data_IF_005441512482
#
_entry.id   IF_005441512482
#
_cell.length_a   1.000
_cell.length_b   1.000
_cell.length_c   1.000
_cell.angle_alpha   90.00
_cell.angle_beta   90.00
_cell.angle_gamma   90.00
#
_symmetry.space_group_name_H-M   'P 1'
#
loop_
_entity.id
_entity.type
_entity.pdbx_description
1 polymer ?
#
# COMPACT_ATOMS: atom_id res chain seq x y z
N UNK A 1 16.89 27.01 -19.41
CA UNK A 1 17.37 25.85 -18.49
C UNK A 1 17.07 25.17 -17.47
N UNK A 2 16.09 26.63 -16.41
CA UNK A 2 15.70 26.60 -15.41
C UNK A 2 14.28 25.57 -14.98
N UNK A 3 13.47 25.99 -16.31
CA UNK A 3 12.26 25.80 -16.16
C UNK A 3 12.04 24.11 -16.03
N UNK A 4 13.15 23.49 -17.00
CA UNK A 4 12.54 22.29 -17.84
C UNK A 4 13.52 21.26 -16.32
N UNK A 5 14.82 21.80 -15.66
CA UNK A 5 15.19 21.05 -14.18
C UNK A 5 13.90 20.90 -13.15
N UNK A 6 13.66 22.25 -13.02
CA UNK A 6 12.39 22.53 -11.98
C UNK A 6 10.85 21.58 -12.55
N UNK A 7 10.52 21.07 -13.66
CA UNK A 7 9.65 20.04 -14.30
C UNK A 7 9.70 18.75 -14.35
N UNK A 8 11.32 18.56 -14.21
CA UNK A 8 12.04 17.28 -13.90
C UNK A 8 11.82 16.80 -12.33
N UNK A 9 12.06 17.70 -11.31
CA UNK A 9 12.17 17.57 -10.19
C UNK A 9 10.71 17.40 -9.60
N UNK A 10 9.61 18.29 -10.03
CA UNK A 10 8.37 18.33 -9.77
C UNK A 10 8.11 16.72 -9.91
N UNK A 11 8.15 16.49 -11.54
CA UNK A 11 7.77 14.89 -12.01
C UNK A 11 8.32 14.22 -11.29
N UNK A 12 9.08 14.23 -10.55
CA UNK A 12 9.71 13.58 -9.77
C UNK A 12 9.20 13.01 -8.05
N UNK A 13 8.20 14.14 -7.71
CA UNK A 13 7.73 14.06 -6.64
C UNK A 13 5.94 13.87 -6.98
N UNK A 14 5.45 14.26 -7.80
CA UNK A 14 4.15 14.24 -8.29
C UNK A 14 4.53 12.45 -8.52
N UNK A 15 5.31 12.01 -9.45
CA UNK A 15 6.13 10.36 -9.87
C UNK A 15 5.84 9.65 -8.28
N UNK A 16 6.38 9.85 -7.05
CA UNK A 16 6.25 9.44 -6.06
C UNK A 16 5.16 9.61 -5.56
N UNK A 17 4.58 10.94 -5.19
CA UNK A 17 2.97 10.95 -4.90
C UNK A 17 2.16 9.96 -5.57
N UNK A 18 2.17 9.06 -7.25
CA UNK A 18 1.41 8.46 -7.89
C UNK A 18 2.06 7.33 -7.27
N UNK A 19 3.30 6.80 -7.31
CA UNK A 19 3.60 5.13 -6.94
C UNK A 19 3.21 4.95 -5.72
N UNK A 20 3.25 5.85 -4.92
CA UNK A 20 2.88 5.82 -3.53
C UNK A 20 1.30 5.67 -3.68
N UNK A 21 0.72 6.05 -4.03
CA UNK A 21 -0.81 6.18 -4.15
C UNK A 21 -1.28 5.00 -4.87
N UNK A 22 -0.70 4.41 -5.58
CA UNK A 22 -0.78 3.29 -6.58
C UNK A 22 0.04 2.03 -5.12
N UNK A 23 0.46 2.09 -5.14
CA UNK A 23 1.14 0.99 -3.88
C UNK A 23 -0.16 1.13 -2.60
N UNK A 24 -0.36 2.08 -1.97
CA UNK A 24 -1.26 1.82 -1.15
C UNK A 24 -2.32 0.91 -1.82
N UNK A 25 -2.87 1.38 -2.51
CA UNK A 25 -4.04 1.23 -3.39
C UNK A 25 -3.98 -0.27 -3.63
N UNK A 26 -2.66 -0.64 -4.15
CA UNK A 26 -2.51 -2.58 -4.38
C UNK A 26 -2.67 -2.93 -2.99
N UNK A 27 -1.73 -2.73 -1.96
CA UNK A 27 -2.02 -2.80 -0.45
C UNK A 27 -3.40 -3.34 0.29
N UNK A 28 -4.13 -2.01 0.16
CA UNK A 28 -5.86 -2.53 0.83
C UNK A 28 -6.44 -3.37 -0.46
N UNK A 29 -5.82 -3.59 -1.45
CA UNK A 29 -6.79 -4.33 -2.57
C UNK A 29 -6.31 -5.91 -1.82
N UNK A 30 -4.95 -5.80 -1.67
CA UNK A 30 -4.19 -7.11 -1.53
C UNK A 30 -5.06 -7.77 0.03
N UNK A 31 -5.30 -6.52 0.69
CA UNK A 31 -5.34 -7.03 2.21
C UNK A 31 -6.81 -7.36 1.78
N UNK A 32 -7.61 -6.71 1.68
CA UNK A 32 -8.81 -7.51 1.14
C UNK A 32 -9.23 -8.53 0.84
N UNK A 33 -8.62 -8.76 -0.18
CA UNK A 33 -8.69 -10.28 -1.14
C UNK A 33 -8.00 -11.34 -0.02
N UNK A 34 -7.02 -11.27 0.74
CA UNK A 34 -6.00 -12.32 1.45
C UNK A 34 -7.37 -12.48 2.94
N UNK A 35 -7.54 -11.17 3.69
CA UNK A 35 -9.39 -10.70 4.71
C UNK A 35 -10.30 -12.34 3.76
N UNK A 36 -10.92 -11.82 2.59
CA UNK A 36 -12.32 -12.55 2.05
C UNK A 36 -11.50 -14.15 2.32
N UNK A 37 -10.51 -14.74 1.71
CA UNK A 37 -10.34 -15.94 1.56
C UNK A 37 -9.86 -16.54 2.95
N UNK A 38 -9.29 -16.06 4.15
CA UNK A 38 -9.11 -16.22 5.47
C UNK A 38 -10.86 -16.60 6.37
N UNK A 39 -11.45 -15.65 5.41
CA UNK A 39 -12.79 -15.73 6.01
C UNK A 39 -13.37 -17.11 5.40
N UNK A 40 -13.32 -17.44 3.83
CA UNK A 40 -13.76 -18.89 3.75
C UNK A 40 -13.06 -19.98 4.41
N UNK A 41 -11.89 -20.00 4.60
CA UNK A 41 -11.06 -21.10 5.46
C UNK A 41 -11.23 -20.59 6.67
N UNK A 42 -12.13 -20.12 7.13
CA UNK A 42 -12.55 -19.90 8.73
C UNK A 42 -11.41 -19.31 9.75
N UNK A 43 -10.24 -18.83 9.23
CA UNK A 43 -9.73 -18.93 10.26
C UNK A 43 -8.87 -17.24 10.45
N UNK A 44 -9.78 -16.45 10.02
CA UNK A 44 -9.78 -14.84 9.38
C UNK A 44 -9.32 -14.10 11.09
N UNK A 45 -10.02 -15.05 12.51
CA UNK A 45 -9.60 -14.05 13.64
C UNK A 45 -8.21 -13.80 13.97
N UNK A 46 -7.80 -15.48 13.79
CA UNK A 46 -6.37 -15.55 14.24
C UNK A 46 -5.46 -14.73 13.04
N UNK A 47 -5.81 -15.02 11.96
CA UNK A 47 -4.80 -14.51 10.73
C UNK A 47 -4.75 -12.66 11.06
N UNK A 48 -5.73 -11.89 11.20
CA UNK A 48 -6.06 -10.31 11.98
C UNK A 48 -5.39 -10.44 12.77
N UNK A 49 -5.20 -11.10 13.94
CA UNK A 49 -4.27 -10.84 15.00
C UNK A 49 -2.95 -10.70 14.67
N UNK A 50 -2.56 -11.85 13.68
CA UNK A 50 -1.19 -11.96 13.34
C UNK A 50 -0.77 -10.51 12.39
N UNK A 51 -1.74 -10.24 11.32
CA UNK A 51 -1.46 -9.23 10.49
C UNK A 51 -1.64 -7.69 11.02
N UNK A 52 -2.05 -7.70 11.66
CA UNK A 52 -2.04 -6.43 12.47
C UNK A 52 -1.04 -5.70 13.22
N UNK A 53 -0.25 -7.08 13.88
CA UNK A 53 1.00 -6.52 14.44
C UNK A 53 1.93 -6.17 13.36
N UNK A 54 1.77 -7.09 12.62
CA UNK A 54 2.54 -7.08 11.40
C UNK A 54 2.80 -5.55 10.84
N UNK A 55 1.64 -5.03 10.36
CA UNK A 55 1.44 -3.76 9.47
C UNK A 55 1.65 -2.84 10.46
N UNK A 56 1.35 -2.62 11.94
CA UNK A 56 1.91 -1.89 13.24
C UNK A 56 3.27 -1.68 13.41
N UNK A 57 4.37 -2.74 12.71
CA UNK A 57 5.26 -2.50 13.49
C UNK A 57 6.17 -2.07 11.82
N UNK A 58 6.08 -2.49 10.85
CA UNK A 58 6.32 -1.99 9.74
C UNK A 58 6.39 -0.30 8.96
N UNK A 59 4.81 -0.03 9.16
CA UNK A 59 4.59 1.58 9.57
C UNK A 59 5.19 2.25 9.97
#
# INVERSE_FOLDING_TARGET
SKAFLRHMLLQNEILGCQIASVHNLCFYLWLVTESRKRIMEGNFSVWKQQIVKKIMTRL
#
